data_IF_507295674756
#
_entry.id   IF_507295674756
#
_cell.length_a   1.000
_cell.length_b   1.000
_cell.length_c   1.000
_cell.angle_alpha   90.00
_cell.angle_beta   90.00
_cell.angle_gamma   90.00
#
_symmetry.space_group_name_H-M   'P 1'
#
loop_
_entity.id
_entity.type
_entity.pdbx_description
1 polymer ?
#
# COMPACT_ATOMS: atom_id res chain seq x y z
N UNK A 1 21.14 -47.26 1.62
CA UNK A 1 19.87 -46.53 2.53
C UNK A 1 19.61 -45.19 3.07
N UNK A 2 18.74 -44.41 2.08
CA UNK A 2 17.93 -43.64 2.74
C UNK A 2 18.29 -42.33 3.81
N UNK A 3 19.81 -41.47 3.36
CA UNK A 3 19.95 -40.02 4.64
C UNK A 3 20.20 -38.73 3.19
N UNK A 4 20.03 -38.71 2.31
CA UNK A 4 20.45 -37.36 1.87
C UNK A 4 19.43 -36.77 0.69
N UNK A 5 17.83 -36.70 1.63
CA UNK A 5 17.09 -35.95 0.83
C UNK A 5 16.28 -35.84 1.81
N UNK A 6 16.61 -34.43 2.58
CA UNK A 6 15.99 -33.37 3.97
C UNK A 6 16.35 -31.83 4.15
N UNK A 7 17.19 -31.86 2.95
CA UNK A 7 17.13 -30.25 3.35
C UNK A 7 17.32 -29.23 1.87
N UNK A 8 16.50 -29.53 1.27
CA UNK A 8 16.65 -28.51 -0.15
C UNK A 8 15.26 -28.38 -0.29
N UNK A 9 14.41 -28.17 0.46
CA UNK A 9 12.71 -27.56 0.51
C UNK A 9 12.84 -26.08 1.12
N UNK A 10 13.51 -25.71 2.11
CA UNK A 10 13.65 -24.52 3.05
C UNK A 10 13.73 -23.04 2.18
N UNK A 11 15.24 -23.43 0.94
CA UNK A 11 15.50 -22.01 0.01
C UNK A 11 13.91 -21.86 -0.49
N UNK A 12 13.06 -22.56 -1.37
CA UNK A 12 11.99 -21.94 -1.75
C UNK A 12 11.00 -21.30 -1.61
N UNK A 13 11.04 -21.14 -0.83
CA UNK A 13 9.76 -20.32 0.25
C UNK A 13 10.30 -19.21 0.87
N UNK A 14 11.85 -19.04 0.30
CA UNK A 14 12.19 -17.34 0.62
C UNK A 14 12.11 -16.45 -0.57
N UNK A 15 11.85 -17.42 -2.00
CA UNK A 15 11.71 -16.10 -3.03
C UNK A 15 10.42 -15.69 -3.24
N UNK A 16 9.50 -16.17 -2.45
CA UNK A 16 8.19 -15.61 -2.80
C UNK A 16 7.60 -14.81 -1.57
N UNK A 17 8.40 -14.64 -1.11
CA UNK A 17 8.50 -13.18 0.20
C UNK A 17 8.72 -11.58 -0.63
N UNK A 18 9.93 -11.86 -1.86
CA UNK A 18 10.73 -10.94 -2.28
C UNK A 18 9.99 -10.43 -3.37
N UNK A 19 8.74 -11.50 -3.84
CA UNK A 19 7.95 -10.94 -4.98
C UNK A 19 6.99 -10.36 -4.55
N UNK A 20 6.51 -10.09 -3.28
CA UNK A 20 5.18 -8.98 -2.64
C UNK A 20 5.96 -7.95 -1.53
N UNK A 21 6.80 -7.76 -2.60
CA UNK A 21 7.59 -6.27 -2.45
C UNK A 21 7.89 -5.81 -3.75
N UNK A 22 7.07 -5.48 -4.80
CA UNK A 22 7.45 -5.02 -6.15
C UNK A 22 7.79 -3.69 -5.99
N UNK A 23 8.84 -2.91 -6.66
CA UNK A 23 8.98 -1.53 -6.73
C UNK A 23 8.03 -0.90 -7.59
N UNK A 24 7.10 -1.34 -8.12
CA UNK A 24 5.72 -1.37 -8.59
C UNK A 24 4.50 -0.57 -7.50
N UNK A 25 4.63 -1.94 -6.75
CA UNK A 25 3.84 -1.91 -5.96
C UNK A 25 4.01 -0.48 -4.93
N UNK A 26 5.37 -0.30 -4.18
CA UNK A 26 5.96 0.35 -3.35
C UNK A 26 5.97 2.35 -4.09
N UNK A 27 6.04 1.62 -5.11
CA UNK A 27 5.71 3.45 -6.07
C UNK A 27 4.35 3.87 -6.00
N UNK A 28 3.30 2.60 -6.45
CA UNK A 28 1.79 3.23 -5.78
C UNK A 28 1.50 3.23 -4.74
N UNK A 29 1.73 2.62 -3.85
CA UNK A 29 1.56 3.02 -2.03
C UNK A 29 2.32 4.47 -1.75
N UNK A 30 3.73 4.35 -2.10
CA UNK A 30 4.26 5.69 -2.19
C UNK A 30 3.54 7.21 -2.68
N UNK A 31 2.97 6.58 -3.51
CA UNK A 31 2.00 7.88 -4.52
C UNK A 31 0.91 7.86 -3.68
N UNK A 32 -0.38 7.04 -3.02
CA UNK A 32 -1.25 6.87 -2.55
C UNK A 32 -1.30 7.72 -1.22
N UNK A 33 -0.17 7.49 -0.62
CA UNK A 33 0.70 7.85 1.10
C UNK A 33 0.48 9.51 0.65
N UNK A 34 1.19 10.08 -0.12
CA UNK A 34 1.62 11.29 -0.67
C UNK A 34 0.10 11.94 -1.18
N UNK A 35 -0.87 11.54 -1.63
CA UNK A 35 -1.92 11.89 -1.89
C UNK A 35 -2.92 12.00 -0.20
N UNK A 36 -2.77 10.90 0.39
CA UNK A 36 -3.53 11.20 1.85
C UNK A 36 -2.92 12.15 2.62
N UNK A 37 -1.69 12.51 2.57
CA UNK A 37 -0.77 13.54 3.61
C UNK A 37 -1.28 15.24 2.68
N UNK A 38 -1.01 14.80 1.59
CA UNK A 38 -1.67 16.47 1.21
C UNK A 38 -3.14 16.62 1.36
N UNK A 39 -4.26 15.59 1.05
CA UNK A 39 -5.42 16.11 1.65
C UNK A 39 -5.87 16.27 2.99
N UNK A 40 -5.01 15.57 4.23
CA UNK A 40 -4.55 15.82 5.46
C UNK A 40 -4.33 17.40 5.83
N UNK A 41 -2.90 17.27 5.05
CA UNK A 41 -2.63 19.01 5.02
C UNK A 41 -3.56 19.97 4.97
N UNK A 42 -3.93 19.19 3.88
CA UNK A 42 -5.82 20.25 3.32
C UNK A 42 -6.66 20.61 4.54
N UNK A 43 -7.08 19.67 4.69
CA UNK A 43 -8.51 19.22 5.74
C UNK A 43 -8.01 20.29 7.04
N UNK A 44 -7.01 19.73 7.57
CA UNK A 44 -5.99 20.73 8.53
C UNK A 44 -6.02 21.92 8.41
N UNK A 45 -6.04 22.73 7.32
CA UNK A 45 -6.14 24.03 6.77
C UNK A 45 -7.42 24.78 6.73
N UNK A 46 -8.37 23.65 6.78
CA UNK A 46 -9.48 24.02 6.67
C UNK A 46 -10.60 24.10 7.94
N UNK A 47 -9.71 23.16 8.83
CA UNK A 47 -10.21 23.03 10.65
C UNK A 47 -9.69 24.49 10.78
N UNK A 48 -8.98 24.88 10.91
CA UNK A 48 -8.02 26.16 10.88
C UNK A 48 -9.02 27.60 10.60
N UNK A 49 -9.36 27.14 9.73
CA UNK A 49 -10.31 28.36 9.18
C UNK A 49 -11.38 27.94 9.52
N UNK A 50 -12.30 26.98 10.55
CA UNK A 50 -13.42 26.47 11.17
C UNK A 50 -14.60 25.95 9.92
N UNK A 51 -14.23 25.52 9.26
CA UNK A 51 -14.34 24.68 7.78
C UNK A 51 -14.56 23.16 8.15
N UNK A 52 -15.36 22.69 9.60
CA UNK A 52 -15.00 21.27 9.78
C UNK A 52 -15.85 20.26 8.96
N UNK A 53 -16.83 20.61 8.12
CA UNK A 53 -17.66 19.51 7.21
C UNK A 53 -17.08 19.57 6.27
N UNK A 54 -16.43 20.37 5.86
CA UNK A 54 -15.69 20.28 4.16
C UNK A 54 -14.06 19.59 4.77
N UNK A 55 -13.79 19.95 5.68
CA UNK A 55 -12.51 19.00 5.94
C UNK A 55 -12.70 17.61 6.18
N UNK A 56 -13.45 16.87 6.89
CA UNK A 56 -14.10 15.84 6.76
C UNK A 56 -13.88 15.25 5.32
N UNK A 57 -15.08 15.86 4.52
CA UNK A 57 -14.83 15.53 3.08
C UNK A 57 -13.80 15.46 2.33
N UNK A 58 -12.61 16.77 2.71
CA UNK A 58 -11.63 16.18 1.91
C UNK A 58 -10.91 14.75 2.50
N UNK A 59 -10.45 15.18 3.94
CA UNK A 59 -10.05 13.81 4.17
C UNK A 59 -10.67 12.65 3.81
N UNK A 60 -11.88 12.28 3.86
CA UNK A 60 -12.65 10.97 3.90
C UNK A 60 -12.19 10.53 2.09
N UNK A 61 -12.84 11.77 1.06
CA UNK A 61 -11.82 11.62 -0.31
C UNK A 61 -10.19 11.03 -0.63
N UNK A 62 -9.23 11.86 0.36
CA UNK A 62 -7.87 11.54 0.23
C UNK A 62 -7.96 9.72 1.06
N UNK A 63 -8.77 9.41 1.86
CA UNK A 63 -8.79 8.31 2.39
C UNK A 63 -9.18 7.24 1.41
N UNK A 64 -10.61 7.50 0.83
CA UNK A 64 -11.10 6.78 -0.56
C UNK A 64 -10.07 6.84 -1.29
N UNK A 65 -9.61 7.68 -1.98
CA UNK A 65 -8.24 7.57 -2.76
C UNK A 65 -7.19 6.91 -2.85
N UNK A 66 -6.58 6.66 -1.01
CA UNK A 66 -5.60 5.94 -0.90
C UNK A 66 -5.95 4.81 -1.27
N UNK A 67 -7.61 4.02 -0.10
CA UNK A 67 -7.87 3.05 -0.18
C UNK A 67 -7.82 2.17 -1.86
N UNK A 68 -8.60 3.22 -2.63
CA UNK A 68 -8.50 2.57 -4.09
C UNK A 68 -7.17 2.00 -4.65
N UNK A 69 -5.75 2.90 -3.97
CA UNK A 69 -4.69 2.59 -4.89
C UNK A 69 -3.56 1.88 -3.83
N UNK A 70 -4.11 1.86 -2.88
CA UNK A 70 -3.21 0.37 -1.94
C UNK A 70 -4.07 -0.87 -2.73
N UNK A 71 -5.20 -0.86 -2.98
CA UNK A 71 -5.95 -2.29 -3.41
C UNK A 71 -6.10 -1.89 -4.93
N UNK A 72 -5.43 -1.72 -5.79
CA UNK A 72 -4.82 -1.72 -6.95
C UNK A 72 -2.90 -1.92 -6.93
N UNK A 73 -2.30 -1.29 -5.55
CA UNK A 73 -1.29 -2.01 -5.39
C UNK A 73 -1.11 -3.43 -4.90
N UNK A 74 -1.58 -3.61 -4.42
CA UNK A 74 -2.29 -5.43 -4.18
C UNK A 74 -2.83 -6.14 -4.92
N UNK A 75 -3.20 -6.01 -5.79
CA UNK A 75 -3.69 -6.51 -7.40
C UNK A 75 -2.71 -7.01 -7.99
N UNK A 76 -1.26 -5.66 -7.98
CA UNK A 76 -0.29 -6.16 -8.81
C UNK A 76 0.41 -7.03 -8.40
N UNK A 77 0.59 -7.14 -7.17
CA UNK A 77 1.42 -8.56 -6.24
C UNK A 77 0.51 -9.80 -6.08
N UNK A 78 -0.72 -9.48 -6.30
CA UNK A 78 -1.95 -10.72 -6.22
C UNK A 78 -1.35 -11.56 -7.63
N UNK A 79 -0.76 -11.17 -8.50
CA UNK A 79 -0.28 -11.88 -10.02
C UNK A 79 1.04 -11.94 -10.07
N UNK A 80 0.89 -13.49 -10.11
CA UNK A 80 1.97 -14.15 -10.11
C UNK A 80 2.91 -13.55 -11.71
N UNK A 81 3.85 -13.01 -11.77
CA UNK A 81 4.93 -13.30 -12.54
C UNK A 81 5.49 -14.44 -13.12
#
# INVERSE_FOLDING_TARGET
MKKIISVAAAAALGLTLAACDSPAENQMEDQAEAIDEAAEATADAMEDAGMEEQADAVEEQGEETKDAMEEAADDMDATPQ
#
